data_IF_811578977945
#
_entry.id   IF_811578977945
#
_cell.length_a   1.000
_cell.length_b   1.000
_cell.length_c   1.000
_cell.angle_alpha   90.00
_cell.angle_beta   90.00
_cell.angle_gamma   90.00
#
_symmetry.space_group_name_H-M   'P 1'
#
loop_
_entity.id
_entity.type
_entity.pdbx_description
1 polymer ?
#
# COMPACT_ATOMS: atom_id res chain seq x y z
N UNK A 1 3.88 48.08 24.71
CA UNK A 1 4.53 47.43 25.73
C UNK A 1 4.98 46.04 24.70
N UNK A 2 6.08 45.90 24.55
CA UNK A 2 7.06 45.35 23.17
C UNK A 2 7.06 44.10 23.98
N UNK A 3 6.96 42.82 23.12
CA UNK A 3 7.65 42.19 23.87
C UNK A 3 9.09 41.45 23.78
N UNK A 4 9.83 40.83 24.48
CA UNK A 4 10.96 40.45 24.80
C UNK A 4 11.30 39.51 23.71
N UNK A 5 12.31 39.55 22.91
CA UNK A 5 13.26 38.85 21.83
C UNK A 5 13.63 37.29 22.78
N UNK A 6 13.07 36.47 22.13
CA UNK A 6 13.43 34.53 22.62
C UNK A 6 15.38 34.69 22.50
N UNK A 7 15.55 34.99 23.89
CA UNK A 7 17.11 34.54 24.33
C UNK A 7 17.75 33.23 24.69
N UNK A 8 17.88 32.34 24.65
CA UNK A 8 18.71 30.98 24.75
C UNK A 8 18.78 30.65 26.16
N UNK A 9 18.06 30.31 27.19
CA UNK A 9 18.51 28.90 28.44
C UNK A 9 17.44 28.16 28.80
N UNK A 10 17.46 27.11 28.55
CA UNK A 10 16.76 25.81 28.87
C UNK A 10 17.14 25.58 29.97
N UNK A 11 15.89 26.01 31.03
CA UNK A 11 16.11 25.76 32.47
C UNK A 11 15.58 24.50 32.72
N UNK A 12 15.87 23.50 33.09
CA UNK A 12 14.97 22.40 33.81
C UNK A 12 13.51 22.39 34.75
N UNK A 13 12.42 22.17 33.71
CA UNK A 13 11.53 21.90 34.01
C UNK A 13 10.95 20.83 35.09
N UNK A 14 10.64 22.12 36.02
CA UNK A 14 10.00 20.88 37.79
C UNK A 14 8.80 20.66 37.92
N UNK A 15 8.48 19.45 37.45
CA UNK A 15 7.12 19.06 37.22
C UNK A 15 5.98 19.13 37.91
N UNK A 16 6.23 19.81 39.64
CA UNK A 16 5.30 19.85 40.43
C UNK A 16 4.70 21.13 40.63
N UNK A 17 4.71 21.98 39.53
CA UNK A 17 4.30 23.25 39.47
C UNK A 17 2.95 23.37 38.44
N UNK A 18 1.76 23.63 39.05
CA UNK A 18 0.64 24.32 38.21
C UNK A 18 0.86 25.29 36.77
N UNK A 19 0.67 25.21 36.27
CA UNK A 19 0.82 25.83 34.35
C UNK A 19 0.30 27.15 35.11
N UNK A 20 0.46 28.23 34.92
CA UNK A 20 -0.23 29.36 34.59
C UNK A 20 -1.20 29.10 33.55
N UNK A 21 -2.30 30.03 33.85
CA UNK A 21 -3.40 30.23 32.50
C UNK A 21 -2.63 31.15 31.73
N UNK A 22 -2.82 29.95 30.35
CA UNK A 22 -2.24 31.42 28.93
C UNK A 22 -3.54 32.09 28.94
N UNK A 23 -2.92 33.48 29.04
CA UNK A 23 -3.96 34.73 28.28
C UNK A 23 -4.06 34.61 26.87
N UNK A 24 -5.35 34.37 26.37
CA UNK A 24 -5.58 34.40 24.58
C UNK A 24 -5.08 35.83 24.41
N UNK A 25 -4.06 35.40 23.64
CA UNK A 25 -3.79 37.09 23.08
C UNK A 25 -4.76 37.07 21.99
N UNK A 26 -5.81 37.63 21.78
CA UNK A 26 -6.59 38.16 20.64
C UNK A 26 -5.58 38.50 19.29
N UNK A 27 -6.06 38.26 17.88
CA UNK A 27 -4.89 39.05 16.86
C UNK A 27 -5.87 40.14 16.81
N UNK A 28 -4.99 40.57 16.19
CA UNK A 28 -5.22 42.51 15.86
C UNK A 28 -6.44 41.95 14.78
N UNK A 29 -7.58 42.58 14.56
CA UNK A 29 -8.55 42.65 13.83
C UNK A 29 -8.03 43.78 12.66
N UNK A 30 -7.95 42.99 11.36
CA UNK A 30 -7.75 43.64 9.93
C UNK A 30 -9.30 44.39 9.91
N UNK A 31 -9.41 45.74 9.87
CA UNK A 31 -10.25 46.60 8.82
C UNK A 31 -10.74 46.34 7.41
N UNK A 32 -11.48 46.14 6.43
CA UNK A 32 -11.84 45.62 5.54
C UNK A 32 -11.07 46.89 4.45
N UNK A 33 -9.85 46.25 3.86
CA UNK A 33 -9.18 47.20 2.75
C UNK A 33 -10.24 47.64 1.65
N UNK A 34 -10.63 48.87 1.42
CA UNK A 34 -11.61 49.31 0.36
C UNK A 34 -10.90 49.08 -0.98
N UNK A 35 -10.73 48.51 -1.74
CA UNK A 35 -10.71 48.37 -3.38
C UNK A 35 -11.60 49.11 -3.76
N UNK A 36 -11.05 50.41 -4.27
CA UNK A 36 -11.64 51.22 -5.27
C UNK A 36 -10.39 51.07 -6.36
N UNK A 37 -11.01 50.44 -7.31
CA UNK A 37 -10.14 50.51 -8.67
C UNK A 37 -11.26 49.69 -9.72
N UNK A 38 -12.10 50.21 -10.32
CA UNK A 38 -12.68 49.34 -11.35
C UNK A 38 -12.06 49.23 -12.24
N UNK A 39 -11.46 48.32 -12.79
CA UNK A 39 -10.81 47.58 -13.78
C UNK A 39 -12.25 47.26 -15.04
N UNK A 40 -12.16 47.76 -15.65
CA UNK A 40 -13.05 47.19 -17.05
C UNK A 40 -12.48 45.66 -17.86
N UNK A 41 -12.60 44.58 -17.37
CA UNK A 41 -12.36 43.63 -17.89
C UNK A 41 -13.01 43.48 -18.92
N UNK A 42 -12.50 42.96 -20.10
CA UNK A 42 -12.43 42.80 -21.63
C UNK A 42 -13.20 41.12 -21.81
N UNK A 43 -14.03 41.15 -22.34
CA UNK A 43 -15.15 39.92 -22.81
C UNK A 43 -14.46 38.56 -22.80
N UNK A 44 -13.27 38.81 -23.59
CA UNK A 44 -12.17 37.95 -23.51
C UNK A 44 -11.58 36.84 -22.08
N UNK A 45 -11.15 37.49 -21.04
CA UNK A 45 -11.15 36.98 -19.94
C UNK A 45 -11.90 35.45 -19.16
N UNK A 46 -13.37 35.52 -19.75
CA UNK A 46 -14.46 35.38 -19.06
C UNK A 46 -14.07 34.07 -19.05
N UNK A 47 -13.82 33.48 -20.32
CA UNK A 47 -14.04 31.86 -20.45
C UNK A 47 -12.48 31.15 -20.32
N UNK A 48 -11.80 31.74 -20.04
CA UNK A 48 -10.05 31.11 -19.54
C UNK A 48 -10.78 31.21 -18.32
N UNK A 49 -11.40 31.95 -17.71
CA UNK A 49 -11.13 31.81 -15.91
C UNK A 49 -12.49 30.86 -15.57
N UNK A 50 -13.11 30.76 -16.52
CA UNK A 50 -14.86 29.75 -16.10
C UNK A 50 -13.90 28.17 -16.45
N UNK A 51 -13.22 28.18 -17.50
CA UNK A 51 -12.79 26.84 -17.76
C UNK A 51 -11.51 26.47 -16.55
N UNK A 52 -10.87 27.53 -16.22
CA UNK A 52 -9.81 26.97 -14.76
C UNK A 52 -10.52 26.79 -13.63
N UNK A 53 -11.81 27.34 -13.56
CA UNK A 53 -12.42 27.30 -12.30
C UNK A 53 -13.54 26.05 -12.31
N UNK A 54 -13.53 25.35 -13.19
CA UNK A 54 -14.46 24.11 -13.25
C UNK A 54 -13.26 23.03 -13.42
N UNK A 55 -12.15 23.44 -14.11
CA UNK A 55 -11.12 22.29 -13.95
C UNK A 55 -10.65 21.69 -12.51
N UNK A 56 -10.47 22.91 -11.96
CA UNK A 56 -10.31 23.09 -10.39
C UNK A 56 -11.04 22.50 -9.64
N UNK A 57 -12.07 22.68 -10.13
CA UNK A 57 -13.37 21.99 -9.26
C UNK A 57 -13.95 20.78 -9.53
N UNK A 58 -13.18 20.28 -10.74
CA UNK A 58 -13.31 18.63 -11.09
C UNK A 58 -12.32 18.02 -10.46
N UNK A 59 -10.74 18.89 -10.60
CA UNK A 59 -9.56 18.27 -10.01
C UNK A 59 -9.65 18.42 -8.87
N UNK A 60 -10.07 19.35 -7.99
CA UNK A 60 -9.41 19.61 -6.34
C UNK A 60 -10.90 19.22 -5.04
N UNK A 61 -11.87 19.00 -5.98
CA UNK A 61 -13.43 18.75 -5.21
C UNK A 61 -14.01 20.34 -4.91
N UNK A 62 -14.49 20.62 -3.59
CA UNK A 62 -14.71 21.84 -3.39
C UNK A 62 -13.94 21.90 -2.13
N UNK A 63 -13.35 23.43 -1.88
CA UNK A 63 -13.27 23.47 -0.64
C UNK A 63 -14.17 23.46 0.63
N UNK A 64 -13.35 22.34 1.74
CA UNK A 64 -14.03 22.16 2.59
C UNK A 64 -13.79 23.12 3.79
N UNK A 65 -14.73 23.75 4.54
CA UNK A 65 -15.28 24.72 5.37
C UNK A 65 -14.18 24.41 6.93
N UNK A 66 -13.10 25.31 7.51
CA UNK A 66 -12.49 24.47 8.56
C UNK A 66 -12.97 24.60 9.57
N UNK A 67 -14.96 24.84 9.80
CA UNK A 67 -15.49 24.47 11.42
C UNK A 67 -15.88 22.54 10.31
N UNK A 68 -16.17 21.84 9.54
CA UNK A 68 -16.18 20.84 8.95
C UNK A 68 -14.94 20.03 9.28
N UNK A 69 -13.82 20.40 9.30
CA UNK A 69 -12.59 19.28 9.50
C UNK A 69 -12.67 18.13 9.83
N UNK A 70 -13.57 18.55 11.20
CA UNK A 70 -14.30 16.84 12.09
C UNK A 70 -15.02 16.25 11.73
N UNK A 71 -15.37 16.58 10.55
CA UNK A 71 -16.39 15.38 9.45
C UNK A 71 -15.58 15.00 8.85
N UNK A 72 -14.63 15.36 8.94
CA UNK A 72 -13.32 14.29 7.92
C UNK A 72 -13.00 13.20 8.22
N UNK A 73 -12.87 13.31 9.29
CA UNK A 73 -11.86 12.02 10.50
C UNK A 73 -12.51 10.55 10.28
N UNK A 74 -11.58 9.69 10.16
CA UNK A 74 -12.11 8.77 9.35
C UNK A 74 -12.86 8.04 10.51
N UNK A 75 -13.68 6.89 10.54
CA UNK A 75 -14.29 6.03 11.27
C UNK A 75 -13.07 4.40 10.41
N UNK A 76 -12.98 3.30 11.92
CA UNK A 76 -12.01 2.36 11.34
C UNK A 76 -12.53 1.38 9.96
N UNK A 77 -13.57 1.34 9.56
CA UNK A 77 -14.19 0.78 8.75
C UNK A 77 -13.33 1.52 7.24
N UNK A 78 -13.20 2.79 7.07
CA UNK A 78 -13.00 3.53 5.94
C UNK A 78 -11.46 3.51 6.16
N UNK A 79 -11.22 3.89 7.05
CA UNK A 79 -9.57 3.94 7.85
C UNK A 79 -8.26 2.77 7.06
N UNK A 80 -9.44 1.85 7.61
CA UNK A 80 -8.56 0.44 7.16
C UNK A 80 -8.45 0.40 5.58
N UNK A 81 -9.12 -0.04 4.67
CA UNK A 81 -9.12 0.40 3.12
C UNK A 81 -8.27 1.22 3.19
N UNK A 82 -8.15 2.38 3.79
CA UNK A 82 -7.95 3.71 3.29
C UNK A 82 -6.31 3.50 3.44
N UNK A 83 -5.92 3.00 4.53
CA UNK A 83 -4.44 2.85 4.75
C UNK A 83 -3.74 1.44 4.49
N UNK A 84 -4.58 0.83 4.34
CA UNK A 84 -3.88 -1.07 3.83
C UNK A 84 -3.68 -1.20 3.03
N UNK A 85 -4.57 0.01 1.73
CA UNK A 85 -4.35 -0.59 0.83
C UNK A 85 -3.09 -0.98 -0.14
N UNK A 86 -2.03 -0.44 0.44
CA UNK A 86 -0.79 -0.48 -0.02
C UNK A 86 -0.13 -1.77 0.94
N UNK A 87 -0.41 -2.04 2.20
CA UNK A 87 -0.01 -2.83 2.65
C UNK A 87 -0.11 -4.26 2.15
N UNK A 88 -1.69 -4.62 1.48
CA UNK A 88 -2.58 -5.30 1.12
C UNK A 88 -1.87 -5.74 0.01
N UNK A 89 -1.54 -5.16 -1.13
CA UNK A 89 -1.30 -4.96 -2.43
C UNK A 89 0.32 -5.67 -2.59
N UNK A 90 0.98 -4.94 -1.60
CA UNK A 90 2.09 -5.54 -1.35
C UNK A 90 2.26 -6.84 -1.41
N UNK A 91 1.22 -7.56 0.01
CA UNK A 91 0.95 -9.26 0.33
C UNK A 91 0.91 -9.93 -0.94
N UNK A 92 0.02 -9.39 -2.15
CA UNK A 92 -0.21 -9.76 -3.12
C UNK A 92 0.60 -10.65 -4.66
N UNK A 93 2.02 -10.01 -4.33
CA UNK A 93 3.05 -9.94 -5.03
C UNK A 93 4.40 -10.22 -4.44
N UNK A 94 4.25 -10.31 -3.04
CA UNK A 94 5.64 -10.64 -2.07
C UNK A 94 6.00 -12.05 -2.48
N UNK A 95 4.96 -13.29 -2.36
CA UNK A 95 5.13 -14.79 -2.87
C UNK A 95 5.97 -14.91 -4.30
N UNK A 96 5.25 -14.20 -4.62
CA UNK A 96 5.93 -14.50 -6.25
C UNK A 96 7.39 -13.35 -6.63
N UNK A 97 7.63 -12.35 -5.95
CA UNK A 97 8.94 -12.17 -5.79
C UNK A 97 9.49 -12.95 -4.96
N UNK A 98 9.50 -13.61 -3.71
CA UNK A 98 10.47 -14.85 -3.25
C UNK A 98 10.48 -15.84 -4.46
N UNK A 99 9.38 -16.28 -5.10
CA UNK A 99 9.29 -17.65 -5.77
C UNK A 99 10.59 -17.41 -7.10
N UNK A 100 10.37 -15.81 -7.16
CA UNK A 100 10.90 -15.90 -9.08
C UNK A 100 12.87 -15.82 -8.50
N UNK A 101 12.99 -15.09 -7.22
CA UNK A 101 14.23 -14.99 -7.03
C UNK A 101 14.92 -16.62 -6.54
N UNK A 102 14.13 -16.72 -5.93
CA UNK A 102 14.38 -18.62 -5.61
C UNK A 102 14.63 -19.84 -7.18
N UNK A 103 13.96 -19.59 -7.99
CA UNK A 103 13.88 -19.95 -9.45
C UNK A 103 15.45 -19.67 -9.72
N UNK A 104 15.66 -18.71 -9.58
CA UNK A 104 17.25 -18.60 -10.72
C UNK A 104 17.73 -19.91 -10.13
N UNK A 105 17.96 -20.60 -8.69
CA UNK A 105 18.40 -21.74 -8.60
C UNK A 105 17.42 -23.23 -8.86
N UNK A 106 16.25 -22.98 -9.84
CA UNK A 106 15.52 -24.09 -10.17
C UNK A 106 14.88 -24.60 -9.01
N UNK A 107 13.68 -25.49 -9.89
CA UNK A 107 12.66 -26.02 -8.63
C UNK A 107 13.00 -26.42 -7.82
N UNK A 108 13.86 -26.99 -7.34
CA UNK A 108 14.22 -27.77 -5.87
C UNK A 108 14.48 -26.49 -4.95
N UNK A 109 15.07 -25.01 -5.47
CA UNK A 109 14.61 -23.94 -4.50
C UNK A 109 13.53 -23.12 -4.10
N UNK A 110 12.50 -23.48 -5.00
CA UNK A 110 11.39 -23.14 -4.77
C UNK A 110 11.41 -23.56 -3.44
N UNK A 111 10.91 -24.58 -2.74
CA UNK A 111 10.38 -24.96 -1.19
C UNK A 111 11.39 -23.87 -0.64
N UNK A 112 12.34 -23.63 -0.66
CA UNK A 112 12.91 -22.83 0.35
C UNK A 112 12.08 -21.22 0.38
N UNK A 113 10.86 -21.05 -0.44
CA UNK A 113 9.72 -19.95 -0.10
C UNK A 113 9.34 -20.07 1.19
N UNK A 114 8.50 -21.22 1.65
CA UNK A 114 8.05 -21.26 3.28
C UNK A 114 9.05 -20.47 4.07
N UNK A 115 10.14 -21.09 3.99
CA UNK A 115 10.68 -20.52 5.08
C UNK A 115 11.04 -18.88 4.73
N UNK A 116 11.40 -18.70 3.43
CA UNK A 116 11.29 -17.03 3.57
C UNK A 116 10.16 -16.23 4.10
N UNK A 117 9.34 -16.88 3.41
CA UNK A 117 7.84 -16.47 4.27
C UNK A 117 7.79 -16.72 5.59
N UNK A 118 8.09 -17.24 6.03
CA UNK A 118 8.21 -17.15 7.51
C UNK A 118 8.98 -16.26 8.25
N UNK A 119 10.27 -16.69 8.01
CA UNK A 119 10.48 -14.97 8.12
C UNK A 119 10.32 -13.85 7.95
N UNK A 120 9.57 -13.29 6.58
CA UNK A 120 9.00 -12.33 6.44
C UNK A 120 7.81 -11.70 7.53
N UNK A 121 7.01 -12.87 7.47
CA UNK A 121 6.05 -12.75 8.02
C UNK A 121 6.20 -12.81 9.71
N UNK A 122 7.20 -13.23 10.54
CA UNK A 122 7.92 -12.90 12.12
C UNK A 122 8.45 -11.29 11.92
N UNK A 123 9.17 -11.14 10.91
CA UNK A 123 9.56 -10.03 10.35
C UNK A 123 8.56 -8.59 10.74
N UNK A 124 7.32 -8.93 10.08
CA UNK A 124 5.80 -8.05 9.55
C UNK A 124 4.80 -8.10 10.90
N UNK A 125 5.32 -9.36 12.15
CA UNK A 125 4.16 -9.01 13.57
C UNK A 125 5.15 -8.38 13.95
N UNK A 126 6.72 -8.47 14.30
CA UNK A 126 7.25 -7.53 14.96
C UNK A 126 7.01 -6.31 14.81
N UNK A 127 6.80 -5.78 13.60
CA UNK A 127 6.84 -4.25 13.12
C UNK A 127 5.65 -3.61 13.40
N UNK A 128 4.38 -4.65 13.13
CA UNK A 128 3.28 -4.31 14.07
C UNK A 128 3.11 -4.22 15.19
N UNK A 129 3.79 -5.02 15.98
CA UNK A 129 3.77 -4.64 17.49
C UNK A 129 4.29 -3.33 17.97
N UNK A 130 5.41 -3.20 17.16
CA UNK A 130 6.31 -1.91 17.39
C UNK A 130 5.57 -0.74 17.04
N UNK A 131 4.74 -0.95 15.89
CA UNK A 131 4.20 0.15 15.27
C UNK A 131 2.58 0.99 16.40
N UNK A 132 2.05 -0.05 16.99
CA UNK A 132 1.02 -0.44 17.98
C UNK A 132 1.71 0.62 19.20
N UNK A 133 2.62 0.27 19.50
CA UNK A 133 3.23 1.18 20.42
C UNK A 133 3.53 2.27 20.36
N UNK A 134 4.50 2.51 19.34
CA UNK A 134 4.99 3.70 18.14
C UNK A 134 3.24 4.80 18.47
N UNK A 135 2.23 4.23 18.15
CA UNK A 135 0.84 5.09 17.99
C UNK A 135 0.40 5.51 19.47
N UNK A 136 0.61 5.01 20.16
CA UNK A 136 0.50 5.38 21.79
C UNK A 136 1.12 6.73 22.30
N UNK A 137 2.69 6.39 22.15
CA UNK A 137 3.81 6.90 22.55
C UNK A 137 3.81 8.49 21.52
N UNK A 138 3.32 8.18 20.11
CA UNK A 138 3.17 9.20 19.20
C UNK A 138 1.97 9.99 18.60
N UNK A 139 0.97 10.69 19.64
CA UNK A 139 -0.39 10.68 19.00
C UNK A 139 -0.87 11.49 17.85
N UNK A 140 0.72 12.82 17.89
CA UNK A 140 0.45 13.55 16.71
C UNK A 140 0.59 12.79 15.37
N UNK A 141 1.33 11.55 15.40
CA UNK A 141 1.29 10.87 13.91
C UNK A 141 2.76 10.97 13.38
N UNK A 142 2.94 11.11 12.25
CA UNK A 142 4.26 11.37 11.45
C UNK A 142 5.45 9.66 11.51
N UNK A 143 4.96 8.97 12.38
CA UNK A 143 5.53 7.38 12.31
C UNK A 143 6.82 7.51 12.37
N UNK A 144 7.82 7.20 11.52
CA UNK A 144 9.45 7.06 11.69
C UNK A 144 10.29 8.66 11.72
N UNK A 145 9.24 8.98 11.13
CA UNK A 145 9.88 10.77 11.29
C UNK A 145 9.82 11.69 12.59
N UNK A 146 8.62 11.14 12.92
CA UNK A 146 8.27 11.79 14.22
C UNK A 146 9.27 11.18 15.11
N UNK A 147 9.67 9.86 15.45
CA UNK A 147 10.42 9.09 16.45
C UNK A 147 11.84 9.15 15.96
N UNK A 148 11.66 9.56 15.14
CA UNK A 148 13.55 10.34 14.34
C UNK A 148 13.64 11.39 14.90
N UNK A 149 12.78 12.76 14.75
CA UNK A 149 13.27 13.94 15.10
C UNK A 149 13.47 13.96 16.61
N UNK A 150 12.26 13.33 17.24
CA UNK A 150 12.28 13.88 18.92
C UNK A 150 13.15 12.87 19.67
N UNK A 151 13.54 12.12 18.95
CA UNK A 151 15.39 11.10 20.04
C UNK A 151 16.38 11.21 19.23
N UNK A 152 16.07 11.84 17.80
CA UNK A 152 17.84 11.83 17.24
C UNK A 152 18.08 13.20 16.99
N UNK A 153 17.13 13.84 16.87
CA UNK A 153 17.23 15.42 16.10
C UNK A 153 16.63 15.52 15.06
N UNK A 154 16.66 16.74 14.79
CA UNK A 154 16.13 17.35 13.18
C UNK A 154 16.63 16.43 11.84
N UNK A 155 18.14 16.82 12.36
CA UNK A 155 18.60 16.24 11.02
C UNK A 155 18.76 14.74 10.47
N UNK A 156 18.78 13.57 11.85
CA UNK A 156 17.64 12.29 11.45
C UNK A 156 16.58 12.26 11.01
N UNK A 157 15.57 13.58 11.66
CA UNK A 157 14.24 13.29 11.03
C UNK A 157 14.21 13.59 9.53
N UNK A 158 14.81 14.73 8.98
CA UNK A 158 15.29 15.15 7.47
C UNK A 158 15.57 13.68 7.18
N UNK A 159 16.90 13.30 7.27
CA UNK A 159 17.12 12.08 6.69
C UNK A 159 15.95 10.71 6.35
N UNK A 160 15.11 10.43 7.34
CA UNK A 160 13.88 9.44 7.26
C UNK A 160 12.82 9.97 6.87
N UNK A 161 12.29 11.42 6.80
CA UNK A 161 11.26 12.01 5.66
C UNK A 161 12.38 11.84 4.30
N UNK A 162 13.16 11.94 3.84
CA UNK A 162 13.79 11.46 2.44
C UNK A 162 13.81 10.25 1.98
N UNK A 163 13.94 8.92 2.87
CA UNK A 163 14.02 7.59 2.70
C UNK A 163 12.41 7.57 2.54
N UNK A 164 11.55 7.95 3.63
CA UNK A 164 10.11 7.66 3.30
C UNK A 164 9.70 8.22 2.03
N UNK A 165 10.16 9.27 1.35
CA UNK A 165 9.65 9.73 0.39
C UNK A 165 10.27 8.90 -1.11
N UNK A 166 11.37 8.19 -1.11
CA UNK A 166 12.08 7.57 -1.92
C UNK A 166 11.01 6.13 -2.08
N UNK A 167 11.30 5.56 -0.62
CA UNK A 167 10.11 4.52 -0.59
C UNK A 167 8.67 4.66 -1.15
N UNK A 168 8.20 5.65 -0.86
CA UNK A 168 6.54 6.22 -1.12
C UNK A 168 6.59 5.91 -2.81
N UNK A 169 7.47 6.54 -3.57
CA UNK A 169 7.55 6.79 -4.86
C UNK A 169 8.10 5.15 -5.48
N UNK A 170 8.69 4.78 -4.81
CA UNK A 170 9.48 3.04 -5.29
C UNK A 170 7.93 2.31 -5.37
N UNK A 171 7.08 1.85 -4.17
CA UNK A 171 6.03 1.57 -3.84
C UNK A 171 4.90 1.34 -4.82
N UNK A 172 4.66 2.92 -5.27
CA UNK A 172 4.01 2.99 -5.97
C UNK A 172 4.17 2.63 -7.53
N UNK A 173 5.42 2.57 -8.09
CA UNK A 173 6.01 1.69 -8.96
C UNK A 173 6.02 0.61 -9.32
N UNK A 174 6.04 -0.33 -8.29
CA UNK A 174 6.12 -1.97 -7.92
C UNK A 174 4.95 -1.99 -7.95
N UNK A 175 3.51 -1.72 -7.38
CA UNK A 175 2.20 -1.66 -7.39
C UNK A 175 1.30 -1.36 -8.95
N UNK A 176 1.89 -0.45 -9.13
CA UNK A 176 1.21 -0.45 -10.69
C UNK A 176 1.78 -1.20 -11.52
N UNK A 177 3.09 -1.47 -11.53
CA UNK A 177 3.95 -2.65 -12.27
C UNK A 177 3.62 -4.31 -12.44
N UNK A 178 3.04 -4.91 -10.91
CA UNK A 178 2.13 -5.75 -10.47
C UNK A 178 0.52 -5.48 -11.26
N UNK A 179 0.39 -4.58 -10.87
CA UNK A 179 -1.10 -4.74 -10.93
C UNK A 179 -1.03 -4.91 -12.53
N UNK A 180 -0.84 -3.87 -13.65
CA UNK A 180 -0.40 -4.01 -14.63
C UNK A 180 -0.11 -5.66 -15.54
N UNK A 181 0.75 -5.80 -15.09
CA UNK A 181 1.28 -7.50 -14.81
C UNK A 181 -0.08 -8.59 -14.55
N UNK A 182 -0.70 -8.26 -13.81
CA UNK A 182 -1.77 -9.37 -13.15
C UNK A 182 -2.55 -8.59 -14.44
N UNK A 183 -3.21 -7.01 -14.87
CA UNK A 183 -4.01 -7.07 -15.93
C UNK A 183 -3.90 -7.60 -17.39
N UNK A 184 -2.49 -7.65 -17.53
CA UNK A 184 -1.94 -7.88 -18.96
C UNK A 184 -2.00 -9.74 -19.06
N UNK A 185 -1.90 -10.42 -17.74
CA UNK A 185 -2.19 -11.45 -17.56
C UNK A 185 -3.70 -12.52 -17.76
N UNK A 186 -4.51 -11.40 -17.84
CA UNK A 186 -5.63 -11.61 -17.80
C UNK A 186 -6.80 -11.07 -19.23
N UNK A 187 -5.93 -10.24 -19.83
CA UNK A 187 -6.52 -10.15 -21.35
C UNK A 187 -5.38 -9.63 -22.21
N UNK A 188 -5.28 -10.75 -23.16
CA UNK A 188 -3.98 -10.90 -23.78
C UNK A 188 -3.65 -9.30 -24.82
N UNK A 189 -4.77 -8.99 -25.12
CA UNK A 189 -4.58 -7.62 -25.82
C UNK A 189 -4.26 -6.62 -25.52
N UNK A 190 -3.47 -6.85 -24.24
CA UNK A 190 -2.97 -5.71 -23.14
C UNK A 190 -1.71 -5.65 -23.12
N UNK A 191 -0.85 -7.52 -24.00
CA UNK A 191 0.37 -7.42 -24.09
C UNK A 191 0.73 -6.62 -24.94
N UNK A 192 2.42 -5.98 -24.42
CA UNK A 192 2.93 -5.19 -25.08
C UNK A 192 2.39 -3.38 -25.39
N UNK A 193 1.31 -3.50 -23.84
CA UNK A 193 0.76 -1.94 -23.56
C UNK A 193 0.88 -1.83 -22.07
N UNK A 194 1.75 -2.52 -21.85
CA UNK A 194 1.86 -2.28 -19.68
C UNK A 194 2.34 -1.20 -19.83
N UNK A 195 3.04 -0.01 -20.72
CA UNK A 195 3.94 1.15 -20.34
C UNK A 195 2.43 2.64 -20.15
N UNK A 196 1.69 2.67 -21.38
CA UNK A 196 0.11 3.13 -21.54
C UNK A 196 -0.46 2.86 -20.58
N UNK A 197 -0.86 1.72 -20.26
CA UNK A 197 -1.77 1.18 -19.54
C UNK A 197 -1.52 1.27 -17.74
N UNK A 198 0.00 1.71 -17.40
CA UNK A 198 0.51 1.88 -15.91
C UNK A 198 0.25 3.28 -16.24
N UNK A 199 0.91 4.34 -16.66
CA UNK A 199 0.36 5.61 -16.61
C UNK A 199 -1.30 6.19 -16.89
N UNK A 200 -1.80 5.80 -17.63
CA UNK A 200 -3.41 5.49 -17.09
C UNK A 200 -3.96 5.86 -15.48
N UNK A 201 -3.02 4.48 -15.31
CA UNK A 201 -3.59 4.16 -13.96
C UNK A 201 -3.00 5.14 -12.77
N UNK A 202 -1.98 5.25 -13.11
CA UNK A 202 -1.28 6.55 -12.04
C UNK A 202 -2.04 7.92 -12.24
N UNK A 203 -2.56 8.64 -13.42
CA UNK A 203 -3.40 9.38 -13.73
C UNK A 203 -4.43 9.08 -13.47
N UNK A 204 -5.15 8.11 -13.66
CA UNK A 204 -6.28 7.93 -12.75
C UNK A 204 -6.79 8.18 -11.16
N UNK A 205 -5.60 7.53 -10.24
CA UNK A 205 -5.87 7.61 -8.93
C UNK A 205 -5.13 8.84 -8.72
N UNK A 206 -4.02 9.30 -9.22
CA UNK A 206 -3.71 10.55 -8.66
C UNK A 206 -5.16 11.59 -8.65
N UNK A 207 -5.92 11.69 -10.05
CA UNK A 207 -7.25 12.32 -10.29
C UNK A 207 -7.83 12.40 -8.95
N UNK A 208 -7.97 10.69 -8.86
CA UNK A 208 -9.30 10.65 -7.65
C UNK A 208 -8.48 10.79 -5.94
N UNK A 209 -7.08 10.97 -5.51
CA UNK A 209 -6.80 11.44 -4.43
C UNK A 209 -6.56 13.34 -4.16
N UNK A 210 -6.55 13.86 -5.81
CA UNK A 210 -6.96 15.46 -5.73
C UNK A 210 -8.16 15.92 -4.88
N UNK A 211 -9.10 14.33 -4.78
CA UNK A 211 -10.36 14.99 -4.69
C UNK A 211 -10.71 14.91 -3.35
N UNK A 212 -9.79 14.50 -2.20
CA UNK A 212 -9.48 14.65 -0.91
C UNK A 212 -9.93 13.04 -0.27
N UNK A 213 -8.95 12.79 0.55
CA UNK A 213 -8.98 11.62 1.42
C UNK A 213 -10.35 10.91 2.08
N UNK A 214 -11.48 12.00 2.54
CA UNK A 214 -12.98 10.85 2.29
C UNK A 214 -13.64 10.60 1.63
N UNK A 215 -13.32 11.33 0.16
CA UNK A 215 -14.29 10.77 -1.00
C UNK A 215 -13.43 9.90 -1.92
N UNK A 216 -12.29 9.92 -1.81
CA UNK A 216 -11.59 8.88 -1.97
C UNK A 216 -11.50 7.12 -1.51
N UNK A 217 -11.30 8.00 0.04
CA UNK A 217 -11.06 6.44 0.49
C UNK A 217 -12.57 5.41 0.60
N UNK A 218 -13.33 6.23 0.94
CA UNK A 218 -14.86 5.07 0.36
C UNK A 218 -14.77 4.43 -0.68
N UNK A 219 -14.45 5.36 -2.09
CA UNK A 219 -14.29 5.09 -3.20
C UNK A 219 -13.39 3.84 -3.32
N UNK A 220 -12.06 3.74 -2.75
CA UNK A 220 -10.99 2.80 -2.71
C UNK A 220 -11.23 1.63 -1.61
N UNK A 221 -12.06 1.90 -0.64
CA UNK A 221 -13.00 0.63 0.59
C UNK A 221 -13.23 -0.47 -0.10
N UNK A 222 -14.40 -0.16 -1.25
CA UNK A 222 -15.24 -1.04 -2.65
C UNK A 222 -13.73 -1.75 -2.95
N UNK A 223 -12.87 -1.63 -4.11
CA UNK A 223 -11.85 -2.42 -4.43
C UNK A 223 -11.69 -3.51 -3.30
N UNK A 224 -10.94 -2.58 -2.33
CA UNK A 224 -9.95 -2.87 -1.16
C UNK A 224 -10.78 -4.65 -0.70
N UNK A 225 -11.65 -4.07 -0.10
CA UNK A 225 -12.66 -5.28 0.82
C UNK A 225 -13.00 -6.55 -0.37
N UNK A 226 -12.92 -5.71 -1.89
CA UNK A 226 -13.56 -7.40 -2.85
C UNK A 226 -12.43 -7.96 -3.14
N UNK A 227 -11.02 -7.32 -3.01
CA UNK A 227 -9.69 -7.94 -3.06
C UNK A 227 -9.39 -9.08 -2.06
N UNK A 228 -9.40 -8.69 -0.57
CA UNK A 228 -9.44 -9.30 0.61
C UNK A 228 -10.42 -10.39 0.71
N UNK A 229 -11.69 -10.41 0.07
CA UNK A 229 -12.72 -11.35 -0.08
C UNK A 229 -12.23 -12.32 -1.16
N UNK A 230 -11.68 -11.83 -2.58
CA UNK A 230 -11.40 -12.47 -3.11
C UNK A 230 -10.01 -13.63 -2.74
N UNK A 231 -9.27 -13.47 -1.96
CA UNK A 231 -7.92 -14.05 -2.19
C UNK A 231 -8.73 -14.95 -0.17
N UNK A 232 -9.08 -14.57 0.10
CA UNK A 232 -9.37 -15.26 1.56
C UNK A 232 -10.22 -16.46 1.10
N UNK A 233 -11.33 -16.34 0.18
CA UNK A 233 -12.42 -16.80 -0.84
C UNK A 233 -11.48 -18.09 -1.73
N UNK A 234 -10.33 -17.38 -2.23
CA UNK A 234 -9.43 -18.53 -2.70
C UNK A 234 -8.94 -19.47 -1.73
N UNK A 235 -8.37 -18.75 -1.22
CA UNK A 235 -7.22 -19.75 0.43
C UNK A 235 -8.10 -21.02 0.61
N UNK A 236 -9.69 -20.46 1.35
CA UNK A 236 -10.41 -21.19 1.85
C UNK A 236 -10.98 -22.54 1.14
N UNK A 237 -11.32 -21.36 -0.15
CA UNK A 237 -12.06 -23.10 -1.12
C UNK A 237 -10.59 -24.01 -1.60
N UNK A 238 -9.70 -23.41 -2.05
CA UNK A 238 -8.46 -24.31 -1.87
C UNK A 238 -8.25 -25.42 -1.20
N UNK A 239 -8.21 -25.07 0.68
CA UNK A 239 -8.04 -25.46 1.57
C UNK A 239 -9.31 -26.60 1.54
N UNK A 240 -10.26 -26.31 1.25
CA UNK A 240 -11.81 -27.24 1.32
C UNK A 240 -11.16 -28.36 0.58
N UNK A 241 -10.97 -28.16 -0.96
CA UNK A 241 -10.70 -28.98 -1.98
C UNK A 241 -9.58 -29.93 -1.23
N UNK A 242 -8.59 -29.71 -1.14
CA UNK A 242 -7.30 -30.73 -0.50
C UNK A 242 -7.68 -31.19 0.67
N UNK A 243 -8.21 -30.89 1.28
CA UNK A 243 -9.33 -31.22 2.53
C UNK A 243 -10.03 -32.65 2.38
N UNK A 244 -10.81 -32.63 0.78
CA UNK A 244 -11.73 -33.26 0.25
C UNK A 244 -11.04 -34.49 -0.53
N UNK A 245 -9.57 -34.47 -0.62
CA UNK A 245 -8.79 -35.41 -1.16
C UNK A 245 -8.54 -34.68 -2.56
N UNK A 246 -8.89 -33.95 -3.52
CA UNK A 246 -8.20 -33.52 -4.54
C UNK A 246 -7.16 -33.09 -4.53
N UNK A 247 -6.21 -33.75 -5.60
CA UNK A 247 -5.17 -32.87 -5.76
C UNK A 247 -4.94 -32.08 -7.12
N UNK A 248 -4.72 -30.61 -6.04
CA UNK A 248 -4.58 -29.30 -7.02
C UNK A 248 -3.41 -29.20 -7.57
N UNK A 249 -3.48 -29.08 -8.64
CA UNK A 249 -1.93 -28.65 -9.38
C UNK A 249 -2.12 -27.49 -10.75
N UNK A 250 -1.17 -26.48 -10.26
CA UNK A 250 -0.93 -25.31 -11.16
C UNK A 250 -0.66 -26.07 -12.93
N UNK A 251 -1.22 -24.84 -13.40
CA UNK A 251 -0.87 -24.95 -14.55
C UNK A 251 0.59 -25.50 -15.34
N UNK A 252 1.01 -24.54 -14.86
CA UNK A 252 2.68 -24.41 -14.46
C UNK A 252 3.59 -25.76 -13.94
N UNK A 253 2.92 -26.49 -13.12
CA UNK A 253 3.43 -27.51 -12.46
C UNK A 253 4.49 -28.64 -13.33
N UNK A 254 3.75 -28.55 -14.30
CA UNK A 254 4.29 -29.30 -15.62
C UNK A 254 5.66 -28.50 -15.83
N UNK A 255 5.75 -27.65 -15.90
CA UNK A 255 6.83 -27.26 -16.46
C UNK A 255 8.32 -26.97 -16.00
N UNK A 256 9.64 -27.19 -16.06
CA UNK A 256 10.81 -27.29 -15.55
C UNK A 256 11.39 -25.55 -15.54
N UNK A 257 12.13 -25.65 -14.60
CA UNK A 257 12.97 -24.05 -14.22
C UNK A 257 14.46 -24.86 -14.96
N UNK A 258 14.88 -24.06 -15.96
CA UNK A 258 16.43 -23.95 -16.12
C UNK A 258 16.77 -23.07 -14.96
N UNK A 259 17.73 -23.74 -14.41
CA UNK A 259 18.77 -22.86 -13.24
C UNK A 259 19.43 -22.11 -14.15
N UNK A 260 19.76 -20.38 -13.24
CA UNK A 260 20.72 -20.01 -14.23
C UNK A 260 22.17 -19.90 -13.54
N UNK A 261 22.12 -20.64 -12.51
CA UNK A 261 23.23 -21.11 -12.13
C UNK A 261 23.51 -22.12 -10.95
N UNK A 262 24.39 -23.03 -10.25
CA UNK A 262 24.70 -23.31 -9.71
C UNK A 262 24.89 -23.20 -7.88
N UNK A 263 23.44 -22.56 -7.26
CA UNK A 263 24.01 -22.17 -5.95
C UNK A 263 24.23 -22.86 -5.20
N UNK A 264 25.59 -22.82 -4.18
CA UNK A 264 25.94 -23.50 -3.59
C UNK A 264 26.99 -22.93 -2.50
N UNK A 265 26.72 -23.36 -0.86
CA UNK A 265 27.82 -22.67 0.20
C UNK A 265 27.22 -21.19 0.15
N UNK A 266 28.06 -20.41 0.18
CA UNK A 266 28.06 -18.72 0.25
C UNK A 266 27.05 -18.08 -0.63
N UNK A 267 27.30 -18.41 -2.07
CA UNK A 267 26.12 -18.09 -3.25
C UNK A 267 24.75 -18.51 -2.96
N UNK A 268 24.17 -19.58 -2.30
CA UNK A 268 23.07 -20.11 -1.73
C UNK A 268 22.55 -19.38 -0.59
N UNK A 269 23.23 -19.17 0.39
CA UNK A 269 23.01 -18.04 1.13
C UNK A 269 22.98 -16.57 1.10
N UNK A 270 23.27 -16.23 0.22
CA UNK A 270 22.98 -14.81 -0.47
C UNK A 270 21.43 -14.75 -1.52
N UNK A 271 21.47 -16.20 -2.30
CA UNK A 271 20.00 -16.18 -2.74
C UNK A 271 19.10 -16.07 -1.95
N UNK A 272 19.40 -17.05 -0.72
CA UNK A 272 18.42 -17.11 0.39
C UNK A 272 17.94 -15.53 0.67
N UNK A 273 18.83 -15.19 0.98
CA UNK A 273 19.19 -13.74 1.74
C UNK A 273 18.75 -13.00 1.01
N UNK A 274 18.74 -12.80 -0.39
CA UNK A 274 18.40 -12.20 -1.34
C UNK A 274 16.31 -12.44 -1.69
N UNK A 275 15.88 -13.62 -1.36
CA UNK A 275 14.44 -14.19 -1.25
C UNK A 275 14.14 -13.48 -0.60
N UNK A 276 14.10 -13.85 0.93
CA UNK A 276 13.67 -13.17 2.27
C UNK A 276 13.90 -11.74 1.85
N UNK A 277 14.92 -10.39 1.31
CA UNK A 277 14.31 -9.21 1.27
C UNK A 277 13.69 -8.77 -0.09
N UNK A 278 13.45 -9.69 -0.76
CA UNK A 278 12.52 -9.73 -2.42
C UNK A 278 11.08 -9.60 -1.49
N UNK A 279 11.00 -10.94 -0.61
CA UNK A 279 10.07 -10.55 -0.04
C UNK A 279 9.04 -9.72 1.22
N UNK A 280 10.21 -9.20 1.57
CA UNK A 280 10.44 -7.59 2.59
C UNK A 280 9.12 -6.79 2.14
N UNK A 281 8.77 -6.73 0.87
CA UNK A 281 7.67 -5.69 0.24
C UNK A 281 6.80 -5.90 1.04
N UNK A 282 6.42 -7.25 1.56
CA UNK A 282 4.65 -7.34 2.25
C UNK A 282 4.66 -6.52 3.11
N UNK A 283 6.14 -6.03 3.98
CA UNK A 283 6.36 -4.92 4.72
C UNK A 283 5.54 -3.56 4.71
N UNK A 284 5.70 -3.20 3.26
CA UNK A 284 5.62 -1.64 2.69
C UNK A 284 4.27 -1.09 3.26
N UNK A 285 3.90 -0.46 3.65
CA UNK A 285 2.64 0.74 3.68
C UNK A 285 2.33 -0.07 5.02
N UNK A 286 2.64 -0.80 5.80
CA UNK A 286 2.53 -0.78 7.51
C UNK A 286 2.72 0.26 8.22
N UNK A 287 3.67 0.96 7.96
CA UNK A 287 3.65 2.54 8.66
C UNK A 287 2.71 3.83 8.51
N UNK A 288 2.11 3.19 7.28
CA UNK A 288 0.91 4.49 6.63
C UNK A 288 -0.12 4.74 7.70
N UNK A 289 -0.50 3.84 8.82
CA UNK A 289 -1.48 4.24 9.75
C UNK A 289 -0.64 4.95 10.80
N UNK A 290 0.69 4.78 11.09
CA UNK A 290 1.23 5.19 12.19
C UNK A 290 1.54 6.53 11.85
N UNK A 291 1.85 7.07 10.42
CA UNK A 291 1.88 8.31 9.95
C UNK A 291 0.10 9.17 10.14
N UNK A 292 -0.92 8.37 9.86
CA UNK A 292 -1.61 8.51 9.50
C UNK A 292 -3.14 8.90 11.07
N UNK A 293 -2.21 8.75 12.11
CA UNK A 293 -3.08 8.59 13.60
C UNK A 293 -4.05 10.08 13.23
N UNK A 294 -3.59 11.07 13.15
CA UNK A 294 -4.44 12.14 13.28
C UNK A 294 -5.72 12.18 12.38
N UNK A 295 -5.68 11.48 11.24
CA UNK A 295 -6.86 11.73 11.19
C UNK A 295 -8.22 10.32 10.96
N UNK A 296 -7.57 9.79 12.21
CA UNK A 296 -9.11 9.09 12.77
C UNK A 296 -9.62 9.69 14.10
N UNK A 297 -11.12 9.39 13.82
CA UNK A 297 -11.91 9.24 15.20
C UNK A 297 -11.21 8.86 16.31
N UNK A 298 -11.55 9.99 17.43
CA UNK A 298 -11.38 9.61 18.94
C UNK A 298 -11.58 8.80 19.34
N UNK A 299 -11.21 7.95 19.80
CA UNK A 299 -10.11 8.24 20.51
C UNK A 299 -8.43 7.51 19.69
N UNK A 300 -8.03 8.46 18.97
CA UNK A 300 -7.57 8.21 17.83
C UNK A 300 -6.36 6.99 17.91
N UNK A 301 -5.41 6.91 18.94
CA UNK A 301 -4.30 6.40 19.35
C UNK A 301 -4.85 4.79 19.48
N UNK A 302 -6.11 4.91 19.90
CA UNK A 302 -6.76 3.65 20.10
C UNK A 302 -6.86 2.59 19.03
N UNK A 303 -7.98 3.89 18.41
CA UNK A 303 -8.59 3.41 16.75
C UNK A 303 -7.29 2.81 15.77
N UNK A 304 -5.93 3.39 16.08
CA UNK A 304 -4.84 3.35 14.73
C UNK A 304 -4.21 2.22 14.85
N UNK A 305 -3.85 1.79 16.91
CA UNK A 305 -3.31 0.49 16.89
C UNK A 305 -4.43 -0.53 17.07
N UNK A 306 -5.67 -0.71 16.68
CA UNK A 306 -6.96 -1.71 16.78
C UNK A 306 -6.62 -1.52 15.05
N UNK A 307 -6.98 -0.58 13.94
CA UNK A 307 -6.40 -0.98 12.59
C UNK A 307 -5.23 -1.89 12.02
N UNK A 308 -4.10 -0.81 12.93
CA UNK A 308 -2.69 -1.98 12.88
C UNK A 308 -2.71 -3.32 13.08
N UNK A 309 -3.38 -3.62 14.29
CA UNK A 309 -3.61 -5.13 14.73
C UNK A 309 -4.52 -5.73 13.38
N UNK A 310 -5.46 -5.18 13.05
CA UNK A 310 -6.11 -6.31 12.24
C UNK A 310 -5.65 -5.93 10.49
N UNK A 311 -4.80 -5.10 10.13
CA UNK A 311 -3.98 -5.03 8.59
C UNK A 311 -3.22 -6.23 9.32
N UNK A 312 -2.17 -6.03 10.28
CA UNK A 312 -1.16 -7.21 10.40
C UNK A 312 -1.61 -8.52 10.43
N UNK A 313 -2.80 -8.76 11.04
CA UNK A 313 -3.28 -10.08 11.27
C UNK A 313 -3.97 -10.98 9.89
N UNK A 314 -4.21 -9.66 8.73
CA UNK A 314 -4.99 -10.11 7.48
C UNK A 314 -4.03 -9.92 6.49
N UNK A 315 -2.97 -9.17 6.63
CA UNK A 315 -1.64 -8.91 5.64
C UNK A 315 -1.11 -10.54 6.36
N UNK A 316 -0.76 -11.04 7.42
CA UNK A 316 0.21 -11.92 7.51
C UNK A 316 -0.33 -13.08 6.79
N UNK A 317 -2.24 -13.35 7.32
CA UNK A 317 -2.68 -14.72 6.65
C UNK A 317 -2.98 -14.97 5.78
N UNK A 318 -3.08 -13.71 5.07
CA UNK A 318 -2.82 -13.41 3.37
C UNK A 318 -1.83 -14.25 3.07
N UNK A 319 -1.06 -13.28 3.16
CA UNK A 319 0.64 -13.69 2.89
C UNK A 319 0.82 -15.26 2.63
N UNK A 320 1.05 -15.81 4.35
CA UNK A 320 1.09 -17.30 4.35
C UNK A 320 0.12 -18.06 3.30
N UNK A 321 -1.20 -17.55 3.30
CA UNK A 321 -1.98 -18.36 2.86
C UNK A 321 -1.94 -19.04 1.15
N UNK A 322 -1.04 -17.72 0.72
CA UNK A 322 -1.01 -17.25 -0.81
C UNK A 322 0.49 -18.44 -1.07
N UNK A 323 1.29 -18.17 0.20
CA UNK A 323 2.64 -18.91 -0.32
C UNK A 323 2.12 -20.64 0.08
N UNK A 324 1.84 -20.88 0.77
CA UNK A 324 1.44 -22.00 1.20
C UNK A 324 0.57 -22.92 -0.08
N UNK A 325 -0.85 -21.75 -0.56
CA UNK A 325 -1.47 -22.49 -1.60
C UNK A 325 -0.43 -22.81 -2.73
N UNK A 326 0.54 -21.83 -3.02
CA UNK A 326 1.64 -21.97 -4.05
C UNK A 326 2.35 -22.74 -4.49
N UNK A 327 3.31 -23.40 -2.87
CA UNK A 327 3.42 -24.36 -3.03
C UNK A 327 2.99 -25.80 -3.30
N UNK A 328 1.46 -25.79 -2.33
CA UNK A 328 0.87 -26.78 -2.46
C UNK A 328 0.18 -27.61 -3.79
N UNK A 329 0.07 -26.07 -5.03
CA UNK A 329 -0.50 -26.55 -6.23
C UNK A 329 0.93 -26.65 -7.03
N UNK A 330 1.85 -26.37 -6.76
CA UNK A 330 3.27 -26.33 -7.36
C UNK A 330 3.46 -25.04 -8.52
N UNK A 331 2.76 -24.05 -8.26
CA UNK A 331 3.37 -22.60 -9.27
C UNK A 331 4.70 -23.03 -9.20
N UNK A 332 5.63 -23.33 -10.87
CA UNK A 332 6.18 -22.64 -10.93
C UNK A 332 6.42 -21.20 -12.18
N UNK A 333 7.13 -20.58 -11.65
CA UNK A 333 7.10 -19.22 -12.60
C UNK A 333 8.85 -18.98 -12.16
N UNK A 334 9.45 -18.23 -13.64
CA UNK A 334 10.52 -17.83 -13.49
C UNK A 334 10.90 -16.30 -14.05
N UNK A 335 12.21 -15.09 -13.86
CA UNK A 335 12.55 -14.12 -14.38
C UNK A 335 12.21 -14.42 -15.58
N UNK A 336 12.22 -14.75 -16.25
CA UNK A 336 12.33 -15.18 -17.83
C UNK A 336 11.44 -16.40 -18.48
N UNK A 337 10.42 -15.83 -19.29
CA UNK A 337 9.67 -17.04 -20.14
C UNK A 337 10.46 -18.02 -20.40
N UNK A 338 11.29 -17.60 -21.48
CA UNK A 338 12.63 -18.74 -21.53
C UNK A 338 13.04 -19.43 -20.93
N UNK A 339 13.21 -19.40 -19.61
CA UNK A 339 13.56 -20.35 -19.04
C UNK A 339 12.42 -21.58 -18.00
N UNK A 340 11.38 -21.03 -19.00
CA UNK A 340 10.89 -22.05 -18.54
C UNK A 340 10.48 -23.06 -19.85
N UNK A 341 11.07 -24.65 -19.04
CA UNK A 341 10.91 -25.97 -19.83
C UNK A 341 9.46 -26.12 -20.05
N UNK A 342 9.28 -26.88 -21.27
CA UNK A 342 7.89 -27.62 -21.33
C UNK A 342 6.52 -26.18 -21.67
N UNK A 343 7.00 -24.92 -21.80
CA UNK A 343 5.77 -24.14 -21.60
C UNK A 343 5.35 -24.06 -23.10
N UNK A 344 4.06 -24.08 -23.84
CA UNK A 344 3.65 -23.69 -24.93
C UNK A 344 4.01 -22.66 -25.44
N UNK A 345 4.09 -22.79 -27.29
CA UNK A 345 4.79 -21.69 -27.94
C UNK A 345 3.62 -20.84 -28.16
N UNK A 346 3.96 -19.29 -27.86
CA UNK A 346 3.24 -17.93 -27.76
C UNK A 346 2.66 -18.01 -26.78
N UNK A 347 2.69 -18.86 -25.35
CA UNK A 347 2.40 -18.86 -23.90
C UNK A 347 2.96 -18.08 -23.09
N UNK A 348 2.43 -16.92 -22.53
CA UNK A 348 3.18 -15.85 -21.82
C UNK A 348 2.54 -16.60 -19.86
N UNK A 349 3.76 -16.66 -19.25
CA UNK A 349 3.93 -17.01 -17.96
C UNK A 349 2.65 -16.41 -17.02
N UNK A 350 1.81 -16.71 -16.16
CA UNK A 350 0.61 -16.00 -15.41
C UNK A 350 1.57 -15.63 -14.03
N UNK A 351 1.13 -14.57 -13.71
CA UNK A 351 1.48 -14.13 -12.15
C UNK A 351 1.01 -15.42 -11.10
N UNK A 352 1.96 -15.63 -9.61
CA UNK A 352 1.17 -16.55 -8.94
C UNK A 352 -0.36 -16.72 -8.49
N UNK A 353 -0.87 -15.48 -8.18
CA UNK A 353 -2.04 -15.16 -7.69
C UNK A 353 -2.87 -15.68 -9.13
N UNK A 354 -2.97 -15.29 -10.01
CA UNK A 354 -3.21 -15.80 -11.50
C UNK A 354 -3.31 -17.00 -11.77
N UNK A 355 -2.23 -18.16 -11.37
CA UNK A 355 -2.22 -19.50 -11.52
C UNK A 355 -2.95 -19.97 -10.15
N UNK A 356 -2.83 -19.54 -9.05
CA UNK A 356 -3.77 -20.09 -8.03
C UNK A 356 -5.75 -19.94 -7.98
N UNK A 357 -5.60 -18.68 -8.53
CA UNK A 357 -7.20 -18.51 -9.25
C UNK A 357 -7.71 -19.69 -10.35
N UNK A 358 -7.20 -19.79 -11.15
CA UNK A 358 -6.80 -21.06 -12.30
C UNK A 358 -7.31 -22.15 -11.82
N UNK A 359 -6.17 -22.77 -10.63
CA UNK A 359 -6.16 -23.94 -10.26
C UNK A 359 -7.49 -24.29 -9.58
N UNK A 360 -7.83 -23.35 -8.73
CA UNK A 360 -8.71 -23.19 -7.71
C UNK A 360 -10.39 -23.30 -8.81
N UNK A 361 -10.70 -22.89 -9.47
CA UNK A 361 -11.79 -23.17 -10.67
C UNK A 361 -12.60 -22.27 -10.16
N UNK A 362 -12.04 -20.87 -9.41
CA UNK A 362 -12.89 -19.98 -9.12
C UNK A 362 -13.18 -18.36 -10.45
N UNK A 363 -12.44 -19.03 -11.22
CA UNK A 363 -12.71 -18.20 -12.61
C UNK A 363 -13.87 -18.12 -12.94
N UNK A 364 -15.13 -19.02 -12.91
CA UNK A 364 -16.07 -18.05 -13.37
C UNK A 364 -17.08 -17.37 -12.47
N UNK A 365 -16.91 -17.45 -11.42
CA UNK A 365 -17.42 -16.63 -10.16
C UNK A 365 -16.53 -15.37 -10.16
N UNK A 366 -15.31 -14.99 -9.68
CA UNK A 366 -14.29 -14.19 -9.63
C UNK A 366 -14.63 -13.01 -11.33
N UNK A 367 -14.63 -13.66 -12.10
CA UNK A 367 -15.38 -13.24 -13.23
C UNK A 367 -16.53 -12.57 -13.43
N UNK A 368 -17.82 -13.12 -12.82
CA UNK A 368 -18.48 -12.62 -12.70
C UNK A 368 -18.73 -11.00 -11.59
N UNK A 369 -17.58 -11.37 -10.56
CA UNK A 369 -17.58 -9.94 -9.73
C UNK A 369 -17.11 -8.82 -10.39
N UNK A 370 -16.05 -9.54 -10.52
CA UNK A 370 -15.23 -8.29 -11.72
C UNK A 370 -16.02 -7.34 -12.91
N UNK A 371 -16.95 -8.18 -13.27
CA UNK A 371 -17.96 -8.03 -14.41
C UNK A 371 -18.98 -6.91 -13.75
N UNK A 372 -19.30 -7.44 -12.66
CA UNK A 372 -20.48 -6.68 -11.63
C UNK A 372 -20.23 -5.41 -11.39
N UNK A 373 -18.57 -5.39 -11.04
CA UNK A 373 -18.27 -4.35 -10.54
C UNK A 373 -17.64 -3.29 -11.97
N UNK A 374 -17.63 -3.34 -12.90
CA UNK A 374 -16.96 -3.17 -14.16
C UNK A 374 -18.41 -2.86 -14.76
N UNK A 375 -19.83 -3.51 -14.78
CA UNK A 375 -20.96 -3.08 -15.18
C UNK A 375 -21.92 -2.34 -14.81
N UNK A 376 -21.34 -1.23 -13.18
CA UNK A 376 -22.15 -0.59 -12.49
C UNK A 376 -21.22 0.42 -12.05
N UNK A 377 -20.94 1.45 -13.67
CA UNK A 377 -21.16 2.60 -14.01
C UNK A 377 -21.80 2.78 -14.88
#
# INVERSE_FOLDING_TARGET
TECPSASSSWARVDPTRPHPMMTTCTPPSYGPLRSGLGYRAGVGFGFVATVSHVAKRILFGRALASDRLGETLLPIRVALPVFASDALSSVAYATEEIMLVLALGGIALLSGSLWAAAAVAFVMFVVVLSYRQNVHAYPSGGGDYEVATVNLGQNFGLIVASALLVDYVLTVAVSISSAVANLASSFDMLHGHNVPVAIACILGITMMNLRGVKESGTLFAIPVYAFMLAIFTMIIHAAIRLASGDVLRAESSTWDITPADSFSGLALAFLSLRAFTSGCTALTGVEAISNGVPAFRPPKSRNAARTLALLGSIAITMFVGVTVLALVTQVHVAVDDAALVGMPQGYHQKTVIRSEEHTSELQSRLHLVCRLLLEKK
#
